data_IF_213477261297
#
_entry.id   IF_213477261297
#
_cell.length_a   1.000
_cell.length_b   1.000
_cell.length_c   1.000
_cell.angle_alpha   90.00
_cell.angle_beta   90.00
_cell.angle_gamma   90.00
#
_symmetry.space_group_name_H-M   'P 1'
#
loop_
_entity.id
_entity.type
_entity.pdbx_description
1 polymer ?
#
# COMPACT_ATOMS: atom_id res chain seq x y z
N UNK A 1 -8.11 -70.43 -8.12
CA UNK A 1 -7.37 -69.50 -8.25
C UNK A 1 -8.07 -68.33 -8.39
N UNK A 2 -8.81 -67.68 -7.14
CA UNK A 2 -9.69 -66.03 -7.54
C UNK A 2 -10.14 -65.37 -6.66
N UNK A 3 -9.85 -65.91 -5.58
CA UNK A 3 -10.31 -65.17 -4.15
C UNK A 3 -8.89 -64.50 -3.87
N UNK A 4 -7.61 -65.16 -3.87
CA UNK A 4 -6.38 -64.98 -3.10
C UNK A 4 -5.76 -63.72 -4.03
N UNK A 5 -5.99 -63.81 -5.36
CA UNK A 5 -5.18 -62.76 -6.67
C UNK A 5 -6.30 -61.47 -6.22
N UNK A 6 -7.59 -61.19 -6.09
CA UNK A 6 -8.27 -60.10 -6.31
C UNK A 6 -8.12 -59.70 -4.32
N UNK A 7 -7.23 -60.56 -3.35
CA UNK A 7 -7.19 -59.93 -2.31
C UNK A 7 -5.74 -59.01 -2.51
N UNK A 8 -4.68 -59.68 -3.14
CA UNK A 8 -3.41 -59.18 -3.67
C UNK A 8 -3.25 -57.74 -4.44
N UNK A 9 -4.07 -57.64 -5.33
CA UNK A 9 -4.67 -56.46 -6.33
C UNK A 9 -4.85 -55.43 -5.68
N UNK A 10 -6.16 -55.55 -4.63
CA UNK A 10 -6.30 -54.53 -3.98
C UNK A 10 -5.65 -54.23 -2.54
N UNK A 11 -4.41 -55.41 -2.30
CA UNK A 11 -2.89 -54.77 -1.10
C UNK A 11 -2.07 -53.90 -1.85
N UNK A 12 -2.09 -54.50 -3.08
CA UNK A 12 -0.82 -53.88 -3.76
C UNK A 12 -1.47 -52.09 -4.50
N UNK A 13 -2.99 -52.12 -4.63
CA UNK A 13 -3.33 -50.58 -4.77
C UNK A 13 -3.38 -49.68 -3.61
N UNK A 14 -4.05 -50.09 -2.36
CA UNK A 14 -3.90 -49.48 -0.90
C UNK A 14 -2.38 -49.16 -0.92
N UNK A 15 -0.86 -49.92 -0.90
CA UNK A 15 0.17 -49.58 -0.83
C UNK A 15 0.38 -48.59 -1.93
N UNK A 16 0.28 -48.90 -2.88
CA UNK A 16 0.66 -47.53 -3.81
C UNK A 16 -0.34 -45.90 -3.49
N UNK A 17 -1.42 -46.32 -3.31
CA UNK A 17 -2.17 -45.02 -2.55
C UNK A 17 -1.29 -44.21 -1.25
N UNK A 18 -1.02 -45.11 -0.81
CA UNK A 18 -0.36 -44.69 0.72
C UNK A 18 0.92 -43.69 0.19
N UNK A 19 1.57 -44.69 -0.65
CA UNK A 19 3.04 -43.67 -1.25
C UNK A 19 2.63 -42.51 -2.09
N UNK A 20 1.62 -42.74 -2.80
CA UNK A 20 1.28 -41.11 -3.47
C UNK A 20 0.91 -39.83 -2.56
N UNK A 21 0.45 -40.42 -1.78
CA UNK A 21 -0.06 -39.58 -0.39
C UNK A 21 1.29 -38.96 0.26
N UNK A 22 1.94 -39.78 0.52
CA UNK A 22 3.29 -39.56 1.24
C UNK A 22 3.99 -38.70 0.00
N UNK A 23 4.37 -38.62 -0.84
CA UNK A 23 4.58 -38.28 -1.80
C UNK A 23 4.25 -36.73 -1.98
N UNK A 24 2.61 -36.74 -1.94
CA UNK A 24 2.26 -35.81 -2.14
C UNK A 24 2.09 -34.74 -1.12
N UNK A 25 2.02 -35.86 0.27
CA UNK A 25 2.24 -34.67 1.29
C UNK A 25 3.98 -34.01 1.52
N UNK A 26 4.37 -34.02 1.00
CA UNK A 26 6.23 -34.00 1.39
C UNK A 26 6.11 -32.62 0.33
N UNK A 27 5.42 -33.00 -0.71
CA UNK A 27 5.53 -31.91 -1.86
C UNK A 27 4.89 -30.60 -1.43
N UNK A 28 3.48 -31.10 -0.55
CA UNK A 28 2.65 -29.73 0.11
C UNK A 28 3.37 -29.29 0.67
N UNK A 29 4.18 -29.93 2.10
CA UNK A 29 5.27 -29.24 3.10
C UNK A 29 6.43 -28.56 2.11
N UNK A 30 7.22 -28.82 1.51
CA UNK A 30 8.21 -28.20 0.35
C UNK A 30 7.50 -27.08 -0.47
N UNK A 31 6.09 -26.80 -0.57
CA UNK A 31 5.52 -25.65 -1.18
C UNK A 31 5.48 -24.88 0.11
N UNK A 32 4.83 -25.00 1.23
CA UNK A 32 4.73 -24.52 2.62
C UNK A 32 5.96 -23.58 2.55
N UNK A 33 7.43 -23.98 2.78
CA UNK A 33 8.43 -23.57 3.34
C UNK A 33 8.39 -22.76 2.17
N UNK A 34 8.15 -22.91 0.56
CA UNK A 34 8.75 -21.95 -0.62
C UNK A 34 7.79 -20.90 0.02
N UNK A 35 6.73 -20.50 0.48
CA UNK A 35 5.60 -19.80 0.71
C UNK A 35 6.12 -18.81 2.10
N UNK A 36 6.26 -19.70 2.57
CA UNK A 36 6.63 -19.24 4.02
C UNK A 36 8.12 -18.19 3.76
N UNK A 37 9.22 -18.67 3.18
CA UNK A 37 9.89 -18.22 2.78
C UNK A 37 9.73 -16.75 1.96
N UNK A 38 9.16 -16.72 1.00
CA UNK A 38 8.69 -15.75 -0.06
C UNK A 38 8.46 -14.77 1.38
N UNK A 39 7.22 -15.03 1.88
CA UNK A 39 6.68 -13.91 2.88
C UNK A 39 7.62 -13.27 3.72
N UNK A 40 8.71 -14.22 4.47
CA UNK A 40 9.77 -13.43 5.02
C UNK A 40 10.83 -12.34 4.40
N UNK A 41 10.67 -12.52 2.93
CA UNK A 41 11.46 -11.54 1.87
C UNK A 41 10.62 -10.05 1.81
N UNK A 42 9.31 -10.18 2.01
CA UNK A 42 8.93 -8.96 2.71
C UNK A 42 9.20 -8.15 3.49
N UNK A 43 9.54 -8.76 4.70
CA UNK A 43 10.15 -7.93 5.84
C UNK A 43 11.46 -7.29 6.24
N UNK A 44 12.28 -7.46 4.54
CA UNK A 44 13.30 -7.01 4.35
C UNK A 44 13.69 -5.77 4.68
N UNK A 45 12.91 -4.98 3.56
CA UNK A 45 12.66 -3.62 3.76
C UNK A 45 12.40 -2.95 5.12
N UNK A 46 11.45 -3.13 5.39
CA UNK A 46 10.89 -2.78 6.73
C UNK A 46 11.68 -2.98 7.80
N UNK A 47 12.57 -3.82 7.83
CA UNK A 47 13.52 -4.42 8.53
C UNK A 47 15.17 -3.43 8.23
N UNK A 48 15.63 -3.38 7.23
CA UNK A 48 16.46 -2.31 6.80
C UNK A 48 16.32 -0.61 7.38
N UNK A 49 14.78 -0.41 7.35
CA UNK A 49 14.60 1.04 7.45
C UNK A 49 14.11 1.12 9.09
N UNK A 50 14.23 -0.11 9.23
CA UNK A 50 13.56 0.49 11.15
C UNK A 50 15.07 0.85 12.32
N UNK A 51 16.53 1.12 11.79
CA UNK A 51 17.09 1.70 12.69
C UNK A 51 16.98 3.16 12.57
N UNK A 52 16.21 3.62 11.44
CA UNK A 52 16.35 4.74 11.31
C UNK A 52 14.81 5.65 12.03
N UNK A 53 14.45 4.72 12.51
CA UNK A 53 12.96 5.54 13.17
C UNK A 53 13.15 5.90 14.49
N UNK A 54 14.22 5.36 14.95
CA UNK A 54 14.69 5.79 15.96
C UNK A 54 14.78 7.14 16.93
N UNK A 55 14.25 7.78 17.50
CA UNK A 55 14.96 9.63 17.71
C UNK A 55 15.68 9.49 18.54
N UNK A 56 15.89 8.48 19.74
CA UNK A 56 17.06 8.49 20.64
C UNK A 56 18.20 7.65 20.33
N UNK A 57 18.46 7.10 19.05
CA UNK A 57 19.43 5.97 19.41
C UNK A 57 20.98 6.35 19.04
N UNK A 58 21.75 6.06 19.71
CA UNK A 58 23.03 6.50 19.01
C UNK A 58 23.45 5.97 17.52
N UNK A 59 24.38 6.63 16.88
CA UNK A 59 25.14 6.33 15.86
C UNK A 59 25.73 4.90 15.79
N UNK A 60 26.53 3.96 17.09
CA UNK A 60 26.75 2.89 17.06
C UNK A 60 25.74 1.72 17.35
N UNK A 61 24.41 2.06 17.62
CA UNK A 61 23.48 1.14 17.42
C UNK A 61 23.13 1.48 16.57
N UNK A 62 22.74 2.68 15.65
CA UNK A 62 21.70 2.76 14.39
C UNK A 62 22.75 1.67 13.35
N UNK A 63 23.92 1.82 13.36
CA UNK A 63 24.98 1.00 12.59
C UNK A 63 25.06 -0.27 12.66
N UNK A 64 25.21 -0.63 14.01
CA UNK A 64 24.85 -2.27 14.27
C UNK A 64 23.57 -3.21 14.06
N UNK A 65 22.47 -2.08 14.73
CA UNK A 65 21.33 -2.55 13.90
C UNK A 65 20.90 -2.92 12.59
N UNK A 66 21.46 -1.72 11.76
CA UNK A 66 21.29 -1.62 10.15
C UNK A 66 22.57 -3.04 9.44
N UNK A 67 23.81 -2.92 10.15
CA UNK A 67 24.81 -4.35 9.40
C UNK A 67 23.90 -5.28 9.68
N UNK A 68 23.30 -5.92 11.08
CA UNK A 68 22.97 -6.84 11.29
C UNK A 68 21.62 -7.37 10.25
N UNK A 69 20.43 -6.91 10.10
CA UNK A 69 19.30 -6.49 9.44
C UNK A 69 19.78 -6.54 8.26
N UNK A 70 20.99 -5.87 7.18
CA UNK A 70 21.54 -6.05 6.34
C UNK A 70 21.99 -7.31 5.68
N UNK A 71 23.02 -8.07 6.89
CA UNK A 71 23.39 -9.31 6.84
C UNK A 71 22.65 -10.25 6.68
N UNK A 72 21.58 -10.24 7.36
CA UNK A 72 20.19 -11.14 7.14
C UNK A 72 19.08 -10.73 6.18
N UNK A 73 19.01 -9.91 5.87
CA UNK A 73 18.62 -9.95 3.88
C UNK A 73 19.43 -10.48 3.10
N UNK A 74 20.80 -10.01 2.85
CA UNK A 74 21.67 -10.73 2.31
C UNK A 74 21.29 -12.49 2.22
N UNK A 75 21.59 -12.55 3.37
CA UNK A 75 21.14 -14.75 3.95
C UNK A 75 20.22 -15.01 3.40
N UNK A 76 18.90 -14.13 3.46
CA UNK A 76 17.50 -14.97 3.55
C UNK A 76 17.08 -14.81 2.05
N UNK A 77 17.87 -14.13 1.59
CA UNK A 77 17.58 -13.64 0.22
C UNK A 77 18.54 -14.71 -0.92
N UNK A 78 19.47 -15.55 -0.83
CA UNK A 78 20.46 -16.33 -0.89
C UNK A 78 19.78 -17.43 -0.19
N UNK A 79 19.13 -17.90 0.62
CA UNK A 79 18.62 -18.78 0.93
C UNK A 79 17.64 -19.39 0.14
N UNK A 80 16.78 -18.42 0.44
CA UNK A 80 15.14 -18.52 -0.61
C UNK A 80 15.68 -18.58 -2.38
N UNK A 81 16.60 -17.86 -3.02
CA UNK A 81 17.32 -18.39 -4.18
C UNK A 81 17.63 -19.84 -4.69
N UNK A 82 18.63 -20.51 -3.21
CA UNK A 82 18.83 -21.80 -3.18
C UNK A 82 17.70 -22.68 -3.12
N UNK A 83 16.54 -22.06 -2.55
CA UNK A 83 15.98 -23.06 -2.07
C UNK A 83 14.74 -22.94 -3.48
N UNK A 84 14.53 -21.96 -3.99
CA UNK A 84 13.70 -21.95 -5.23
C UNK A 84 14.29 -22.74 -6.59
N UNK A 85 16.20 -22.39 -6.42
CA UNK A 85 16.56 -23.07 -7.62
C UNK A 85 16.69 -24.64 -7.49
N UNK A 86 16.70 -25.10 -6.44
CA UNK A 86 17.07 -26.88 -6.04
C UNK A 86 16.27 -27.55 -6.77
N UNK A 87 16.66 -28.80 -7.66
CA UNK A 87 15.88 -29.53 -8.56
C UNK A 87 14.41 -30.40 -7.52
N UNK A 88 14.44 -30.54 -6.41
CA UNK A 88 13.71 -30.98 -5.75
C UNK A 88 12.07 -29.52 -5.53
N UNK A 89 12.56 -28.46 -5.53
CA UNK A 89 11.69 -27.22 -5.04
C UNK A 89 10.89 -27.37 -6.90
N UNK A 90 11.89 -27.46 -8.01
CA UNK A 90 11.16 -27.21 -9.34
C UNK A 90 10.24 -28.51 -9.44
N UNK A 91 10.73 -29.26 -9.71
CA UNK A 91 10.46 -31.08 -9.51
C UNK A 91 8.60 -30.42 -9.08
N UNK A 92 8.66 -30.56 -7.90
CA UNK A 92 7.73 -29.79 -6.71
C UNK A 92 6.12 -28.69 -7.68
N UNK A 93 6.94 -27.64 -8.13
CA UNK A 93 6.72 -26.49 -8.49
C UNK A 93 5.98 -26.98 -10.00
N UNK A 94 7.02 -27.88 -11.08
CA UNK A 94 6.06 -28.35 -11.99
C UNK A 94 5.02 -29.11 -12.11
N UNK A 95 4.95 -29.74 -11.26
CA UNK A 95 4.01 -30.69 -10.85
C UNK A 95 2.54 -30.09 -10.80
N UNK A 96 2.75 -29.30 -9.43
CA UNK A 96 2.17 -28.20 -8.92
C UNK A 96 1.06 -27.47 -10.62
N UNK A 97 1.92 -26.89 -11.52
CA UNK A 97 1.98 -26.53 -12.90
C UNK A 97 0.86 -27.38 -13.54
N UNK A 98 1.15 -28.74 -13.70
CA UNK A 98 0.97 -29.62 -14.61
C UNK A 98 -0.48 -30.27 -13.50
N UNK A 99 -0.61 -30.54 -12.51
CA UNK A 99 -2.22 -30.53 -11.92
C UNK A 99 -2.63 -29.35 -12.15
N UNK A 100 -2.46 -28.05 -12.16
CA UNK A 100 -3.21 -27.18 -11.98
C UNK A 100 -3.75 -26.97 -13.51
N UNK A 101 -3.45 -27.04 -14.55
CA UNK A 101 -3.25 -27.40 -15.96
C UNK A 101 -4.48 -28.54 -16.37
N UNK A 102 -4.21 -29.56 -15.73
CA UNK A 102 -5.27 -30.81 -15.78
C UNK A 102 -6.24 -30.29 -15.28
N UNK A 103 -6.33 -30.01 -14.25
CA UNK A 103 -7.99 -29.28 -13.38
C UNK A 103 -8.20 -27.99 -13.28
N UNK A 104 -8.25 -27.52 -14.05
CA UNK A 104 -8.27 -25.78 -14.22
C UNK A 104 -9.60 -25.10 -13.31
N UNK A 105 -10.35 -25.88 -13.61
CA UNK A 105 -12.39 -26.00 -12.41
C UNK A 105 -12.18 -26.00 -11.15
N UNK A 106 -11.33 -26.73 -10.61
CA UNK A 106 -11.05 -27.17 -9.13
C UNK A 106 -10.09 -26.96 -8.52
N UNK A 107 -9.34 -26.40 -9.07
CA UNK A 107 -7.98 -25.33 -8.45
C UNK A 107 -8.10 -24.31 -8.61
N UNK A 108 -8.74 -23.19 -7.21
CA UNK A 108 -8.53 -21.96 -7.21
C UNK A 108 -7.68 -21.27 -6.83
N UNK A 109 -6.96 -20.35 -7.56
CA UNK A 109 -5.65 -19.49 -7.50
C UNK A 109 -5.97 -19.06 -5.56
N UNK A 110 -5.34 -19.12 -4.86
CA UNK A 110 -4.94 -18.89 -3.39
C UNK A 110 -4.86 -17.34 -3.42
N UNK A 111 -5.59 -16.42 -3.37
CA UNK A 111 -5.96 -14.55 -2.49
C UNK A 111 -5.30 -14.80 -1.60
N UNK A 112 -4.23 -13.65 -1.95
CA UNK A 112 -3.34 -13.39 -0.30
C UNK A 112 -4.11 -13.25 0.78
N UNK A 113 -5.70 -12.80 0.57
CA UNK A 113 -6.60 -12.71 1.78
C UNK A 113 -6.89 -13.87 2.63
N UNK A 114 -6.10 -14.42 1.82
CA UNK A 114 -7.28 -16.33 2.35
C UNK A 114 -5.89 -16.84 3.08
N UNK A 115 -5.04 -16.07 3.39
CA UNK A 115 -4.46 -16.82 4.53
C UNK A 115 -4.84 -16.25 5.88
N UNK A 116 -4.27 -17.06 7.03
CA UNK A 116 -4.96 -16.39 8.11
C UNK A 116 -4.01 -15.12 8.88
N UNK A 117 -2.90 -15.30 8.50
CA UNK A 117 -2.11 -14.07 9.06
C UNK A 117 -1.82 -13.00 7.82
N UNK A 118 -3.16 -12.89 7.14
CA UNK A 118 -2.59 -11.85 5.83
C UNK A 118 -2.95 -10.63 6.77
N UNK A 119 -3.87 -10.38 7.56
CA UNK A 119 -3.58 -9.06 8.47
C UNK A 119 -2.92 -9.31 10.09
N UNK A 120 -2.14 -10.50 10.51
CA UNK A 120 -1.55 -10.35 11.57
C UNK A 120 0.38 -9.96 11.04
N UNK A 121 -0.04 -8.32 10.78
CA UNK A 121 1.54 -8.17 11.77
C UNK A 121 0.83 -6.87 12.32
N UNK A 122 1.98 -7.01 13.59
CA UNK A 122 1.88 -5.72 14.68
C UNK A 122 2.16 -4.24 13.98
N UNK A 123 2.28 -4.14 12.74
CA UNK A 123 2.81 -3.27 12.13
C UNK A 123 1.46 -1.87 12.36
N UNK A 124 0.42 -2.37 12.33
CA UNK A 124 -0.36 -1.21 12.62
C UNK A 124 -0.54 -1.07 14.08
N UNK A 125 -0.75 -1.85 15.17
CA UNK A 125 -1.36 -2.25 16.48
C UNK A 125 0.46 -1.38 17.66
N UNK A 126 0.95 -1.48 16.52
CA UNK A 126 2.48 -0.62 17.22
C UNK A 126 2.69 0.95 17.13
N UNK A 127 1.64 1.59 15.75
CA UNK A 127 1.93 2.63 15.48
C UNK A 127 0.63 3.25 16.45
N UNK A 128 -0.43 2.79 16.93
CA UNK A 128 -1.92 2.80 17.57
C UNK A 128 -1.02 3.58 19.17
N UNK A 129 -0.09 2.58 19.69
CA UNK A 129 -0.13 3.28 20.91
C UNK A 129 1.07 3.62 21.30
N UNK A 130 1.89 4.94 20.61
CA UNK A 130 2.82 5.98 20.14
C UNK A 130 1.96 6.90 20.23
N UNK A 131 1.11 7.61 19.39
CA UNK A 131 0.18 8.49 18.88
C UNK A 131 -0.75 9.03 19.69
N UNK A 132 -0.81 8.29 20.88
CA UNK A 132 -2.22 8.96 21.41
C UNK A 132 -3.43 9.84 20.78
N UNK A 133 -3.46 9.82 19.62
CA UNK A 133 -5.04 9.46 18.93
C UNK A 133 -5.98 9.19 19.11
N UNK A 134 -6.67 9.20 20.14
CA UNK A 134 -8.33 9.20 20.09
C UNK A 134 -9.27 9.15 18.91
N UNK A 135 -9.38 7.69 18.03
CA UNK A 135 -10.05 7.95 17.01
C UNK A 135 -11.19 7.61 17.36
N UNK A 136 -11.59 9.76 17.28
CA UNK A 136 -13.30 9.92 18.33
C UNK A 136 -13.91 8.98 16.99
N UNK A 137 -14.75 8.26 17.45
CA UNK A 137 -15.91 7.47 16.84
C UNK A 137 -17.19 7.90 16.29
N UNK A 138 -16.74 9.24 15.04
CA UNK A 138 -17.78 9.43 14.27
C UNK A 138 -17.35 9.19 12.78
N UNK A 139 -17.63 7.90 12.75
CA UNK A 139 -17.93 7.73 11.41
C UNK A 139 -19.63 7.84 10.75
N UNK A 140 -19.34 9.04 10.38
CA UNK A 140 -20.30 10.07 9.71
C UNK A 140 -20.80 9.51 8.03
N UNK A 141 -21.41 8.19 8.51
CA UNK A 141 -21.96 7.69 7.27
C UNK A 141 -22.77 8.89 6.33
N UNK A 142 -21.45 9.51 5.54
CA UNK A 142 -22.10 10.10 4.27
C UNK A 142 -22.08 9.15 2.97
N UNK A 143 -23.39 9.11 2.58
CA UNK A 143 -23.54 8.09 1.47
C UNK A 143 -23.27 8.28 0.35
N UNK A 144 -22.72 7.28 -0.08
CA UNK A 144 -22.50 7.02 -2.28
C UNK A 144 -23.26 8.40 -2.58
N UNK A 145 -22.77 9.31 -2.81
CA UNK A 145 -23.01 10.25 -3.65
C UNK A 145 -22.03 10.29 -5.09
N UNK A 146 -22.22 10.23 -6.31
CA UNK A 146 -21.65 9.96 -7.36
C UNK A 146 -20.50 10.90 -7.33
N UNK A 147 -19.45 10.45 -7.84
CA UNK A 147 -18.10 10.89 -7.77
C UNK A 147 -18.18 12.39 -8.79
N UNK A 148 -19.48 12.74 -10.06
CA UNK A 148 -20.03 13.61 -10.11
C UNK A 148 -20.81 14.77 -9.56
N UNK A 149 -21.85 14.47 -9.11
CA UNK A 149 -22.65 15.29 -8.10
C UNK A 149 -21.67 15.55 -6.56
N UNK A 150 -20.91 14.85 -6.44
CA UNK A 150 -19.41 15.57 -5.48
C UNK A 150 -19.06 16.53 -5.80
N UNK A 151 -18.08 16.46 -7.53
CA UNK A 151 -17.91 17.63 -7.83
C UNK A 151 -18.20 18.99 -8.57
N UNK A 152 -19.84 18.62 -8.78
CA UNK A 152 -20.66 19.11 -9.06
C UNK A 152 -20.90 20.30 -7.56
N UNK A 153 -21.46 19.56 -6.55
CA UNK A 153 -21.30 20.65 -5.31
C UNK A 153 -20.37 21.01 -4.93
N UNK A 154 -18.92 20.36 -5.15
CA UNK A 154 -17.64 21.34 -4.59
C UNK A 154 -17.36 22.70 -5.72
N UNK A 155 -17.70 22.55 -6.61
CA UNK A 155 -17.48 23.35 -7.83
C UNK A 155 -18.61 24.87 -7.74
N UNK A 156 -20.34 24.33 -7.51
CA UNK A 156 -20.52 25.25 -6.11
C UNK A 156 -20.02 26.24 -5.75
N UNK A 157 -19.65 25.49 -5.06
CA UNK A 157 -18.81 26.25 -3.55
C UNK A 157 -17.30 27.11 -4.11
N UNK A 158 -17.02 26.62 -5.28
CA UNK A 158 -15.09 27.20 -5.16
C UNK A 158 -15.05 27.40 -6.38
N UNK A 159 -15.68 28.19 -7.67
CA UNK A 159 -15.79 28.48 -8.79
C UNK A 159 -14.49 28.24 -9.07
N UNK A 160 -13.74 28.91 -8.46
CA UNK A 160 -12.13 29.33 -8.60
C UNK A 160 -11.81 27.64 -8.63
N UNK A 161 -12.35 26.27 -8.62
CA UNK A 161 -11.61 24.94 -9.22
C UNK A 161 -11.35 24.83 -10.21
N UNK A 162 -10.71 24.28 -10.92
CA UNK A 162 -10.73 23.79 -12.20
C UNK A 162 -11.06 22.51 -12.52
N UNK A 163 -11.62 21.53 -12.25
CA UNK A 163 -12.21 20.21 -12.32
C UNK A 163 -12.50 20.03 -13.67
N UNK A 164 -12.29 18.89 -14.13
CA UNK A 164 -12.75 18.30 -14.79
C UNK A 164 -13.37 16.71 -15.06
N UNK A 165 -14.16 15.70 -14.61
CA UNK A 165 -14.64 14.69 -15.01
C UNK A 165 -14.82 14.22 -16.20
N UNK A 166 -13.94 12.64 -15.98
CA UNK A 166 -13.97 12.04 -17.44
C UNK A 166 -15.39 11.23 -17.73
N UNK A 167 -15.57 10.88 -19.03
CA UNK A 167 -17.04 10.38 -19.53
C UNK A 167 -17.29 9.41 -19.14
N UNK A 168 -16.70 8.39 -18.11
CA UNK A 168 -16.38 6.90 -17.46
C UNK A 168 -17.00 7.77 -16.03
N UNK A 169 -17.43 8.80 -15.53
CA UNK A 169 -17.67 9.15 -14.13
C UNK A 169 -17.13 8.59 -12.96
N UNK A 170 -15.56 7.69 -13.16
CA UNK A 170 -14.83 7.60 -12.33
C UNK A 170 -13.25 8.49 -12.09
N UNK A 171 -13.38 8.96 -12.56
CA UNK A 171 -11.90 9.92 -12.62
C UNK A 171 -12.41 11.06 -12.88
N UNK A 172 -11.86 11.90 -11.94
CA UNK A 172 -11.47 13.38 -12.07
C UNK A 172 -10.64 14.19 -12.50
N UNK A 173 -10.19 14.92 -13.10
CA UNK A 173 -8.46 15.89 -13.06
C UNK A 173 -8.82 17.19 -12.09
N UNK A 174 -8.06 17.44 -11.32
CA UNK A 174 -8.04 18.89 -11.17
C UNK A 174 -6.83 19.65 -11.42
N UNK A 175 -6.70 20.52 -11.85
CA UNK A 175 -5.66 21.51 -12.13
C UNK A 175 -4.99 22.92 -11.23
N UNK A 176 -4.26 22.96 -10.48
CA UNK A 176 -3.87 24.14 -9.89
C UNK A 176 -3.75 25.38 -10.30
N UNK A 177 -4.62 26.42 -9.75
CA UNK A 177 -4.27 27.69 -11.13
C UNK A 177 -2.38 27.86 -10.71
N UNK A 178 -2.53 28.76 -11.70
CA UNK A 178 -0.76 29.94 -12.06
C UNK A 178 -0.43 29.91 -10.92
N UNK A 179 0.62 30.06 -10.32
CA UNK A 179 1.94 29.52 -11.27
C UNK A 179 2.25 28.06 -11.34
N UNK A 180 1.25 27.32 -10.03
CA UNK A 180 1.86 25.67 -9.70
C UNK A 180 1.59 25.29 -11.38
N UNK A 181 0.41 25.48 -11.70
CA UNK A 181 0.04 24.31 -13.07
C UNK A 181 -0.22 22.85 -13.21
N UNK A 182 -0.15 22.29 -11.72
CA UNK A 182 -0.19 21.26 -11.68
C UNK A 182 -1.50 20.26 -11.88
N UNK A 183 -1.69 19.81 -12.65
CA UNK A 183 -2.59 18.61 -12.94
C UNK A 183 -2.56 16.72 -12.42
N UNK A 184 -3.69 17.45 -11.38
CA UNK A 184 -3.89 16.24 -10.65
C UNK A 184 -5.03 14.97 -11.30
N UNK A 185 -4.64 13.73 -11.56
CA UNK A 185 -5.80 12.79 -11.30
C UNK A 185 -6.63 12.11 -10.12
N UNK A 186 -7.50 11.98 -10.03
CA UNK A 186 -8.25 11.66 -8.50
C UNK A 186 -8.80 10.30 -9.56
N UNK A 187 -9.12 9.06 -9.16
CA UNK A 187 -9.48 7.87 -9.40
C UNK A 187 -10.63 6.85 -8.40
N UNK A 188 -11.19 6.85 -7.90
CA UNK A 188 -12.11 6.00 -7.54
C UNK A 188 -11.52 4.35 -7.77
N UNK A 189 -11.09 4.08 -6.19
CA UNK A 189 -10.97 2.71 -5.89
C UNK A 189 -11.24 2.26 -5.29
N UNK A 190 -11.97 0.76 -5.75
CA UNK A 190 -12.43 0.41 -4.79
C UNK A 190 -11.48 -0.67 -3.49
N UNK A 191 -11.50 -0.63 -2.46
CA UNK A 191 -10.36 -1.33 -1.29
C UNK A 191 -11.41 -2.49 -1.40
N UNK A 192 -10.20 -3.58 -0.81
CA UNK A 192 -10.46 -5.31 -1.03
C UNK A 192 -11.70 -5.02 0.20
N UNK A 193 -11.61 -4.02 0.88
CA UNK A 193 -12.79 -4.28 1.98
C UNK A 193 -14.26 -3.87 1.46
N UNK A 194 -14.66 -3.59 0.26
CA UNK A 194 -15.66 -2.80 -0.10
C UNK A 194 -15.55 -1.29 -0.21
N UNK A 195 -14.89 -0.39 0.65
CA UNK A 195 -14.61 1.15 1.17
C UNK A 195 -13.94 1.49 -0.39
N UNK A 196 -14.59 2.72 -0.98
CA UNK A 196 -14.26 3.34 -1.92
C UNK A 196 -13.31 4.24 -1.68
N UNK A 197 -11.90 4.46 -2.22
CA UNK A 197 -10.56 5.31 -1.50
C UNK A 197 -11.00 5.94 -2.80
N UNK A 198 -10.62 7.67 -2.68
CA UNK A 198 -9.90 7.87 -3.67
C UNK A 198 -8.11 8.56 -3.77
N UNK A 199 -7.70 7.45 -5.05
CA UNK A 199 -6.28 7.66 -5.34
C UNK A 199 -6.31 9.58 -5.81
N UNK A 200 -5.00 9.77 -5.54
CA UNK A 200 -4.79 11.04 -6.35
C UNK A 200 -3.06 10.67 -6.94
N UNK A 201 -3.20 10.87 -8.08
CA UNK A 201 -1.80 11.29 -8.92
C UNK A 201 -1.51 12.26 -9.82
N UNK A 202 -0.58 12.43 -9.70
CA UNK A 202 -0.22 13.72 -10.34
C UNK A 202 0.07 13.39 -11.87
N UNK A 203 -0.56 14.04 -13.16
CA UNK A 203 -0.72 13.82 -14.40
C UNK A 203 0.20 14.63 -15.28
N UNK A 204 0.34 15.96 -14.22
CA UNK A 204 1.19 16.90 -15.14
C UNK A 204 2.45 16.30 -15.95
N UNK A 205 2.49 16.56 -17.41
CA UNK A 205 3.59 16.13 -18.03
C UNK A 205 4.79 17.13 -17.32
N UNK A 206 5.75 15.50 -17.63
CA UNK A 206 7.31 15.86 -16.77
C UNK A 206 7.99 16.72 -17.20
N UNK A 207 7.86 18.02 -16.66
CA UNK A 207 8.41 19.48 -16.80
C UNK A 207 9.83 18.48 -16.46
N UNK A 208 11.00 18.55 -16.74
CA UNK A 208 12.46 18.17 -16.28
C UNK A 208 12.34 19.24 -15.22
N UNK A 209 12.97 19.21 -14.24
CA UNK A 209 13.32 20.10 -13.30
C UNK A 209 12.49 20.17 -11.83
N UNK A 210 12.45 21.95 -10.99
CA UNK A 210 12.19 21.85 -10.06
C UNK A 210 10.82 21.29 -9.64
N UNK A 211 9.83 21.30 -11.02
CA UNK A 211 8.49 21.19 -10.24
C UNK A 211 7.90 19.92 -10.62
N UNK A 212 8.98 18.59 -10.81
CA UNK A 212 8.47 17.30 -10.65
C UNK A 212 8.76 16.79 -9.34
N UNK A 213 9.42 17.65 -8.52
CA UNK A 213 10.40 17.08 -6.72
C UNK A 213 8.56 17.76 -6.08
N UNK A 214 7.96 18.85 -6.73
CA UNK A 214 6.94 19.29 -5.94
C UNK A 214 5.47 18.94 -6.55
N UNK A 215 5.48 18.24 -6.94
CA UNK A 215 3.90 17.20 -7.79
C UNK A 215 4.03 15.93 -7.11
N UNK A 216 5.86 15.32 -6.77
CA UNK A 216 5.79 14.20 -6.42
C UNK A 216 5.16 14.31 -4.30
N UNK A 217 5.94 15.92 -3.79
CA UNK A 217 5.68 15.76 -2.69
C UNK A 217 3.98 15.51 -2.22
N UNK A 218 3.40 16.74 -3.37
CA UNK A 218 1.87 16.56 -3.03
C UNK A 218 1.64 15.59 -2.65
N UNK A 219 1.93 14.63 -3.83
CA UNK A 219 0.92 12.98 -4.72
C UNK A 219 1.57 12.61 -2.90
N UNK A 220 2.58 12.61 -2.21
CA UNK A 220 3.12 12.16 -1.16
C UNK A 220 2.00 12.30 0.32
N UNK A 221 1.99 13.84 0.35
CA UNK A 221 1.35 14.30 1.16
C UNK A 221 -0.27 13.99 0.96
N UNK A 222 -0.71 13.93 0.09
CA UNK A 222 -2.06 13.17 -0.50
C UNK A 222 -2.24 11.94 -0.07
N UNK A 223 -1.45 11.23 -0.63
CA UNK A 223 -1.93 9.50 0.00
C UNK A 223 -2.07 9.57 1.81
N UNK A 224 -0.75 10.60 2.64
CA UNK A 224 -0.87 9.95 4.03
C UNK A 224 -1.87 10.70 4.61
N UNK A 225 -3.37 11.56 3.63
CA UNK A 225 -4.06 11.99 4.42
C UNK A 225 -4.98 11.43 5.43
N UNK A 226 -5.53 11.50 6.39
CA UNK A 226 -6.49 11.38 6.65
C UNK A 226 -7.77 11.08 6.01
N UNK A 227 -8.74 10.49 6.14
CA UNK A 227 -10.21 10.37 5.41
C UNK A 227 -10.20 9.96 3.49
N UNK A 228 -9.23 9.15 3.46
CA UNK A 228 -8.76 8.62 2.08
C UNK A 228 -10.56 8.54 0.82
N UNK A 229 -11.50 7.83 2.07
CA UNK A 229 -12.70 7.75 1.57
C UNK A 229 -13.30 9.09 1.30
N UNK A 230 -13.09 10.16 2.08
CA UNK A 230 -14.07 11.25 1.47
C UNK A 230 -13.54 12.23 0.75
N UNK A 231 -14.22 12.28 -0.70
CA UNK A 231 -14.02 13.20 -1.63
C UNK A 231 -14.02 14.39 -1.73
N UNK A 232 -14.90 15.01 -0.62
CA UNK A 232 -14.79 16.11 -0.47
C UNK A 232 -14.05 16.77 0.51
N UNK A 233 -13.53 16.31 1.32
CA UNK A 233 -11.65 16.05 2.13
C UNK A 233 -10.72 16.73 0.98
N UNK A 234 -10.55 15.47 0.55
CA UNK A 234 -9.56 15.55 -0.65
C UNK A 234 -9.45 16.87 -1.89
N UNK A 235 -10.80 17.26 -2.54
CA UNK A 235 -10.79 17.87 -2.98
C UNK A 235 -10.69 19.62 -2.30
N UNK A 236 -11.11 19.50 -1.27
CA UNK A 236 -10.94 20.85 -0.23
C UNK A 236 -9.35 20.74 0.19
N UNK A 237 -8.51 19.84 0.68
CA UNK A 237 -7.28 19.68 0.69
C UNK A 237 -6.54 20.38 -0.57
N UNK A 238 -6.63 19.52 -1.92
CA UNK A 238 -6.26 19.78 -3.34
C UNK A 238 -6.45 21.75 -2.98
N UNK A 239 -7.59 22.17 -2.89
CA UNK A 239 -8.02 23.65 -3.64
C UNK A 239 -6.64 24.26 -2.36
N UNK A 240 -6.38 23.94 -1.14
CA UNK A 240 -5.13 24.52 -0.25
C UNK A 240 -4.04 24.57 -0.98
N UNK A 241 -3.64 24.08 -2.01
CA UNK A 241 -2.25 23.81 -2.79
C UNK A 241 -2.61 25.00 -3.93
N UNK A 242 -3.79 25.95 -4.14
CA UNK A 242 -3.67 27.20 -5.15
C UNK A 242 -2.42 28.35 -4.43
N UNK A 243 -2.10 28.03 -3.26
CA UNK A 243 -1.35 29.51 -2.56
C UNK A 243 0.49 28.45 -2.90
N UNK A 244 0.43 27.73 -3.08
CA UNK A 244 1.65 26.99 -2.33
C UNK A 244 3.00 27.29 -2.95
N UNK A 245 3.16 28.14 -3.83
CA UNK A 245 4.25 29.34 -4.06
C UNK A 245 4.77 30.32 -3.33
N UNK A 246 3.30 30.64 -2.52
CA UNK A 246 3.76 31.71 -1.68
C UNK A 246 3.46 31.81 -0.20
N UNK A 247 2.91 30.36 0.10
CA UNK A 247 2.54 30.84 1.74
C UNK A 247 3.93 30.07 2.17
N UNK A 248 4.30 30.78 3.24
CA UNK A 248 5.13 30.20 4.37
C UNK A 248 4.49 28.86 5.50
N UNK A 249 6.08 29.01 5.61
CA UNK A 249 5.21 26.97 6.84
C UNK A 249 4.88 28.40 7.85
N UNK A 250 3.85 27.47 8.79
CA UNK A 250 2.96 28.21 9.91
C UNK A 250 4.25 27.75 11.21
N UNK A 251 5.19 27.25 10.98
CA UNK A 251 5.73 26.65 12.33
C UNK A 251 7.12 27.73 12.01
N UNK A 252 7.80 27.31 11.22
CA UNK A 252 9.28 28.27 11.21
C UNK A 252 9.29 29.27 10.17
N UNK A 253 7.84 29.58 9.69
CA UNK A 253 7.72 31.25 9.31
C UNK A 253 8.66 31.49 7.50
N UNK A 254 9.06 30.52 7.31
CA UNK A 254 9.71 30.17 6.52
C UNK A 254 9.08 29.70 5.15
N UNK A 255 9.12 29.88 3.59
CA UNK A 255 8.64 29.61 2.62
C UNK A 255 9.36 28.20 2.07
N UNK A 256 10.88 28.34 1.97
CA UNK A 256 11.23 27.08 1.71
C UNK A 256 12.18 26.32 2.97
N UNK A 257 12.25 25.30 3.18
CA UNK A 257 13.00 24.65 4.46
C UNK A 257 14.98 25.05 4.07
N UNK A 258 15.31 24.35 4.93
CA UNK A 258 17.17 24.07 4.77
C UNK A 258 17.11 23.17 3.34
N UNK A 259 16.09 22.26 2.77
CA UNK A 259 16.55 21.34 1.99
C UNK A 259 15.57 22.16 0.25
N UNK A 260 15.18 23.51 0.32
CA UNK A 260 14.51 23.81 -0.64
C UNK A 260 13.47 23.26 -0.72
N UNK A 261 12.72 22.72 0.13
CA UNK A 261 10.95 22.06 -0.40
C UNK A 261 9.94 23.11 0.51
N UNK A 262 8.92 23.02 -0.27
CA UNK A 262 7.76 24.08 0.11
C UNK A 262 7.02 23.61 1.00
N UNK A 263 6.07 24.38 1.76
CA UNK A 263 5.44 23.49 2.44
C UNK A 263 4.34 22.81 2.32
N UNK A 264 4.37 21.53 1.56
CA UNK A 264 3.41 20.70 0.84
C UNK A 264 2.66 20.35 2.01
N UNK A 265 2.68 20.02 3.35
CA UNK A 265 1.87 19.34 4.06
C UNK A 265 0.98 20.34 4.96
N UNK A 266 -0.54 19.83 4.24
CA UNK A 266 -1.60 20.66 4.56
C UNK A 266 -2.46 20.10 5.48
N UNK A 267 -2.97 20.87 6.77
CA UNK A 267 -3.92 20.47 7.64
C UNK A 267 -4.73 21.82 7.85
N UNK A 268 -6.07 20.91 7.63
CA UNK A 268 -7.55 21.13 7.83
C UNK A 268 -7.86 21.75 9.38
N UNK A 269 -7.97 23.01 10.01
CA UNK A 269 -8.64 22.59 10.86
C UNK A 269 -10.44 22.15 10.99
N UNK A 270 -11.02 21.31 11.79
CA UNK A 270 -11.79 20.76 12.00
C UNK A 270 -12.35 21.14 12.35
N UNK A 271 -12.41 22.13 13.49
CA UNK A 271 -13.23 22.40 14.64
C UNK A 271 -14.23 23.66 14.21
N UNK A 272 -13.87 24.62 13.58
CA UNK A 272 -14.37 25.84 13.30
C UNK A 272 -14.18 25.82 11.98
N UNK A 273 -15.48 26.21 10.92
CA UNK A 273 -15.44 26.35 9.51
C UNK A 273 -14.44 26.11 8.82
N UNK A 274 -15.33 25.94 7.42
CA UNK A 274 -14.64 25.50 6.50
C UNK A 274 -13.94 26.26 5.39
N UNK A 275 -13.74 27.14 5.82
CA UNK A 275 -13.09 29.00 5.12
C UNK A 275 -11.85 29.02 6.15
N UNK A 276 -11.88 28.33 7.74
CA UNK A 276 -10.65 28.23 8.36
C UNK A 276 -9.54 27.71 8.09
N UNK A 277 -8.45 28.89 7.62
CA UNK A 277 -7.03 28.78 6.92
C UNK A 277 -6.05 27.53 7.59
N UNK A 278 -6.40 26.71 6.69
CA UNK A 278 -5.15 25.47 6.05
C UNK A 278 -4.09 25.91 6.76
N UNK A 279 -3.60 24.86 8.12
CA UNK A 279 -2.04 25.31 8.27
C UNK A 279 -1.34 24.42 7.21
N UNK A 280 -0.12 25.43 6.57
CA UNK A 280 0.98 24.93 5.67
C UNK A 280 2.19 24.53 6.26
N UNK A 281 3.04 23.34 6.23
CA UNK A 281 4.26 23.06 6.66
C UNK A 281 4.93 22.23 6.14
N UNK A 282 6.50 22.36 6.50
CA UNK A 282 7.67 21.40 5.66
C UNK A 282 7.40 20.12 6.35
N UNK A 283 8.20 18.82 5.65
CA UNK A 283 7.87 17.71 6.07
C UNK A 283 8.59 17.26 6.96
N UNK A 284 9.79 18.46 7.88
CA UNK A 284 10.11 18.18 9.14
C UNK A 284 9.84 19.23 10.03
N UNK A 285 8.61 19.83 9.34
CA UNK A 285 8.25 20.98 10.68
C UNK A 285 6.90 19.94 10.51
N UNK A 286 6.00 19.08 10.40
CA UNK A 286 5.13 18.31 11.32
C UNK A 286 5.20 18.20 12.95
#
# INVERSE_FOLDING_TARGET
MSSEEKVQETAEDIEQEAREEERLLRSMTKLQDMHTRLRQLRDTVPSLIRPFQGIDSSPEMVYAEFAKAANAAVKNTKDFVELMKSPSSQEVLLEAYKSRSENPDNITDWLAEQHEDWFDKPFMSELQKDTGYDLDQNETTRTSTSLEEAVQSFQSSHPDAKIVVQAEGHEAQYMLPSPAELLFRIQETKSPTGNITYLVTCDSPRQIGKQGGLCLAITQALTQRPRQSDLGYTLLLLSTYSDIMSRSCSKCNRLVDSSTFLPVVRQLNTKDDPTAQSRALHLGCV
#
